data_IF_590225640638
#
_entry.id   IF_590225640638
#
_cell.length_a   1.000
_cell.length_b   1.000
_cell.length_c   1.000
_cell.angle_alpha   90.00
_cell.angle_beta   90.00
_cell.angle_gamma   90.00
#
_symmetry.space_group_name_H-M   'P 1'
#
loop_
_entity.id
_entity.type
_entity.pdbx_description
1 polymer ?
#
# COMPACT_ATOMS: atom_id res chain seq x y z
N UNK A 1 15.55 5.10 -6.26
CA UNK A 1 15.89 5.19 -4.78
C UNK A 1 17.05 7.08 -5.15
N UNK A 2 17.37 7.60 -6.02
CA UNK A 2 18.24 8.25 -5.82
C UNK A 2 17.19 9.65 -5.00
N UNK A 3 16.49 9.95 -4.97
CA UNK A 3 15.53 11.35 -4.16
C UNK A 3 14.86 10.66 -2.56
N UNK A 4 15.74 9.29 -2.40
CA UNK A 4 14.66 8.72 -0.97
C UNK A 4 14.71 9.60 0.21
N UNK A 5 16.08 10.77 0.02
CA UNK A 5 16.33 11.37 1.09
C UNK A 5 15.98 13.06 0.86
N UNK A 6 15.44 13.37 -0.17
CA UNK A 6 14.76 14.65 -0.57
C UNK A 6 13.32 15.23 0.66
N UNK A 7 13.30 16.63 1.27
CA UNK A 7 12.64 16.79 1.89
C UNK A 7 11.21 16.61 1.37
N UNK A 8 10.77 16.60 -0.04
CA UNK A 8 9.67 16.53 -0.43
C UNK A 8 8.89 14.83 -0.81
N UNK A 9 9.76 13.55 0.02
CA UNK A 9 9.90 12.57 -0.15
C UNK A 9 9.39 11.74 1.68
N UNK A 10 8.24 11.10 1.29
CA UNK A 10 8.14 10.21 2.67
C UNK A 10 8.40 9.02 1.55
N UNK A 11 9.09 8.29 2.58
CA UNK A 11 9.46 6.35 1.80
C UNK A 11 8.99 5.88 3.19
N UNK A 12 8.20 4.80 2.97
CA UNK A 12 7.27 4.00 4.31
C UNK A 12 7.16 2.79 3.96
N UNK A 13 6.89 1.78 4.38
CA UNK A 13 7.07 0.43 4.13
C UNK A 13 5.56 0.04 3.99
N UNK A 14 4.71 -0.41 3.40
CA UNK A 14 3.78 -1.02 4.00
C UNK A 14 2.98 -1.67 5.49
N UNK A 15 4.33 -2.28 5.72
CA UNK A 15 4.18 -3.26 6.97
C UNK A 15 4.29 -2.12 8.09
N UNK A 16 4.69 -1.13 7.99
CA UNK A 16 5.31 0.25 9.19
C UNK A 16 4.16 0.79 9.18
N UNK A 17 3.72 1.19 8.21
CA UNK A 17 2.24 2.26 8.26
C UNK A 17 1.15 1.47 8.78
N UNK A 18 0.90 -0.05 8.26
CA UNK A 18 -0.40 -0.57 9.10
C UNK A 18 -0.06 -0.87 10.42
N UNK A 19 1.04 -0.91 10.94
CA UNK A 19 1.29 -1.01 12.53
C UNK A 19 1.38 0.29 13.40
N UNK A 20 1.23 1.57 12.32
CA UNK A 20 1.59 2.79 13.00
C UNK A 20 0.65 3.72 12.35
N UNK A 21 -0.64 3.48 12.13
CA UNK A 21 -1.72 4.41 11.16
C UNK A 21 -1.25 5.88 11.86
N UNK A 22 -1.61 5.89 13.04
CA UNK A 22 -1.70 7.37 13.88
C UNK A 22 -0.12 8.31 13.46
N UNK A 23 1.10 7.31 13.25
CA UNK A 23 2.45 8.18 13.55
C UNK A 23 2.01 8.36 11.98
N UNK A 24 1.85 7.52 10.96
CA UNK A 24 2.02 7.41 9.50
C UNK A 24 0.90 8.72 8.69
N UNK A 25 -0.11 9.00 9.70
CA UNK A 25 -1.27 9.76 9.06
C UNK A 25 -0.28 11.18 9.73
N UNK A 26 0.22 11.45 10.94
CA UNK A 26 1.09 12.56 10.97
C UNK A 26 2.69 12.95 10.01
N UNK A 27 2.65 11.83 9.83
CA UNK A 27 4.22 11.90 9.10
C UNK A 27 3.57 12.54 7.30
N UNK A 28 2.69 12.18 7.09
CA UNK A 28 2.10 12.52 5.84
C UNK A 28 1.36 13.93 5.93
N UNK A 29 0.81 14.03 7.03
CA UNK A 29 0.62 15.82 7.55
C UNK A 29 1.46 16.27 7.03
N UNK A 30 2.44 15.96 7.68
CA UNK A 30 4.40 17.22 8.11
C UNK A 30 4.92 17.29 6.77
N UNK A 31 4.56 16.55 5.81
CA UNK A 31 4.77 16.53 4.20
C UNK A 31 4.22 17.43 3.33
N UNK A 32 2.94 17.03 3.99
CA UNK A 32 1.75 18.18 3.11
C UNK A 32 1.68 19.25 3.44
N UNK A 33 2.71 19.77 4.97
CA UNK A 33 2.11 20.89 5.46
C UNK A 33 0.87 21.12 6.23
N UNK A 34 0.59 20.46 6.62
CA UNK A 34 -0.55 20.70 7.37
C UNK A 34 -0.92 20.02 9.05
N UNK A 35 -1.98 20.75 9.95
CA UNK A 35 -1.59 20.42 11.50
C UNK A 35 -2.53 20.00 11.86
N UNK A 36 -2.84 18.44 12.04
CA UNK A 36 -4.59 18.04 12.48
C UNK A 36 -4.78 17.73 13.38
N UNK A 37 -5.60 18.39 14.03
CA UNK A 37 -6.13 18.11 14.96
C UNK A 37 -6.12 16.51 15.18
N UNK A 38 -5.84 16.40 16.98
CA UNK A 38 -6.69 14.73 17.13
C UNK A 38 -7.57 13.97 17.15
N UNK A 39 -8.44 14.79 16.89
CA UNK A 39 -9.96 14.59 16.01
C UNK A 39 -9.94 13.87 14.62
N UNK A 40 -9.07 14.66 13.75
CA UNK A 40 -9.07 14.39 12.09
C UNK A 40 -8.38 13.25 12.26
N UNK A 41 -7.16 13.30 13.39
CA UNK A 41 -6.23 12.51 12.88
C UNK A 41 -7.28 10.73 13.58
N UNK A 42 -7.74 10.81 14.40
CA UNK A 42 -8.94 9.52 15.24
C UNK A 42 -9.84 9.19 13.70
N UNK A 43 -10.43 10.06 13.09
CA UNK A 43 -11.31 10.07 11.66
C UNK A 43 -10.62 9.51 10.57
N UNK A 44 -9.51 9.98 10.38
CA UNK A 44 -8.65 9.51 9.11
C UNK A 44 -8.63 7.76 9.73
N UNK A 45 -8.04 7.31 11.13
CA UNK A 45 -7.69 6.46 11.20
C UNK A 45 -8.81 5.53 11.17
N UNK A 46 -10.27 5.69 11.63
CA UNK A 46 -11.63 4.93 11.14
C UNK A 46 -11.89 4.96 9.46
N UNK A 47 -11.32 6.05 9.00
CA UNK A 47 -11.52 5.97 7.61
C UNK A 47 -10.52 5.12 6.68
N UNK A 48 -9.68 4.48 7.06
CA UNK A 48 -8.46 3.88 6.96
C UNK A 48 -8.44 2.23 7.41
N UNK A 49 -9.66 1.89 8.28
CA UNK A 49 -9.64 0.81 8.68
C UNK A 49 -10.15 -0.52 7.51
N UNK A 50 -9.95 -1.23 7.35
CA UNK A 50 -10.47 -2.22 6.37
C UNK A 50 -12.14 -2.72 6.24
N UNK A 51 -12.60 -2.61 7.40
CA UNK A 51 -13.66 -2.77 7.36
C UNK A 51 -14.40 -1.57 6.86
N UNK A 52 -14.36 -0.11 7.48
CA UNK A 52 -14.93 0.96 6.74
C UNK A 52 -14.87 1.07 5.45
N UNK A 53 -13.28 0.70 5.45
CA UNK A 53 -13.29 0.90 3.55
C UNK A 53 -14.28 -0.53 2.60
N UNK A 54 -14.42 -1.41 3.30
CA UNK A 54 -14.89 -2.52 2.73
C UNK A 54 -16.56 -2.24 2.61
N UNK A 55 -16.84 -1.42 3.74
CA UNK A 55 -18.04 -1.40 3.97
C UNK A 55 -18.87 -0.23 3.09
N UNK A 56 -17.80 0.58 2.65
CA UNK A 56 -17.98 1.74 1.45
C UNK A 56 -16.72 1.58 0.55
N UNK A 57 -16.90 -0.12 -0.06
CA UNK A 57 -16.03 -0.08 -1.67
C UNK A 57 -16.46 0.67 -2.57
N UNK A 58 -17.62 1.40 -2.71
CA UNK A 58 -17.59 2.06 -3.96
C UNK A 58 -17.02 3.44 -3.70
N UNK A 59 -16.73 3.85 -2.64
CA UNK A 59 -15.95 4.99 -2.75
C UNK A 59 -14.57 4.68 -3.04
N UNK A 60 -13.90 3.84 -3.38
CA UNK A 60 -12.62 2.77 -3.51
C UNK A 60 -12.21 2.75 -4.59
N UNK A 61 -13.02 1.99 -5.18
CA UNK A 61 -13.27 1.45 -6.60
C UNK A 61 -13.62 2.35 -7.50
N UNK A 62 -13.73 1.94 -9.38
CA UNK A 62 -13.29 2.63 -10.11
C UNK A 62 -14.88 2.89 -10.69
N UNK A 63 -16.31 2.72 -9.58
CA UNK A 63 -17.45 2.28 -9.86
C UNK A 63 -18.28 2.87 -11.22
N UNK A 64 -17.82 4.13 -11.09
CA UNK A 64 -18.12 5.16 -12.73
C UNK A 64 -17.72 4.33 -13.96
N UNK A 65 -16.68 3.70 -13.89
CA UNK A 65 -15.97 2.91 -14.94
C UNK A 65 -16.60 1.83 -15.23
N UNK A 66 -16.98 1.00 -13.59
CA UNK A 66 -17.10 -0.21 -13.40
C UNK A 66 -19.03 -0.16 -14.40
N UNK A 67 -19.58 0.40 -13.68
CA UNK A 67 -20.83 1.06 -13.97
C UNK A 67 -21.12 1.25 -16.11
N UNK A 68 -20.13 1.67 -16.19
CA UNK A 68 -20.04 2.04 -17.89
C UNK A 68 -19.84 0.89 -18.82
N UNK A 69 -18.47 -0.05 -17.96
CA UNK A 69 -18.47 -0.98 -18.18
C UNK A 69 -19.52 -2.24 -18.67
N UNK A 70 -19.91 -2.42 -17.32
CA UNK A 70 -21.65 -3.27 -17.35
C UNK A 70 -22.29 -3.06 -18.68
N UNK A 71 -22.73 -1.20 -18.73
CA UNK A 71 -23.65 -1.19 -19.92
C UNK A 71 -23.66 -1.70 -20.71
N UNK A 72 -22.22 -0.99 -21.35
CA UNK A 72 -21.66 -1.48 -22.52
C UNK A 72 -21.12 -2.60 -23.00
N UNK A 73 -20.50 -3.13 -22.47
CA UNK A 73 -19.30 -4.12 -22.68
C UNK A 73 -20.10 -5.16 -22.41
N UNK A 74 -21.23 -5.75 -21.69
CA UNK A 74 -22.22 -7.12 -21.13
C UNK A 74 -20.89 -7.67 -20.53
N UNK A 75 -20.17 -6.89 -19.42
CA UNK A 75 -19.51 -7.32 -18.20
C UNK A 75 -20.49 -7.86 -17.36
N UNK A 76 -20.59 -8.87 -16.63
CA UNK A 76 -21.37 -9.01 -15.56
C UNK A 76 -21.32 -8.12 -14.54
N UNK A 77 -22.46 -7.84 -13.97
CA UNK A 77 -22.40 -6.58 -12.68
C UNK A 77 -22.46 -7.58 -11.44
N UNK A 78 -21.76 -9.27 -11.51
CA UNK A 78 -21.79 -9.51 -9.90
C UNK A 78 -20.26 -10.32 -10.50
N UNK A 79 -19.74 -9.74 -11.29
CA UNK A 79 -18.27 -9.75 -10.81
C UNK A 79 -17.85 -9.47 -8.92
N UNK A 80 -17.30 -10.40 -8.77
CA UNK A 80 -16.67 -10.28 -7.79
C UNK A 80 -15.12 -9.71 -7.29
N UNK A 81 -14.70 -9.01 -8.03
CA UNK A 81 -13.77 -8.34 -8.18
C UNK A 81 -13.80 -7.34 -7.16
N UNK A 82 -13.02 -6.58 -6.31
CA UNK A 82 -12.81 -5.67 -5.58
C UNK A 82 -12.45 -5.43 -4.95
N UNK A 83 -11.80 -3.69 -5.26
CA UNK A 83 -10.32 -2.90 -4.96
C UNK A 83 -9.98 -2.90 -3.68
N UNK A 84 -10.94 -3.07 -2.49
CA UNK A 84 -10.80 -3.71 -1.57
C UNK A 84 -10.81 -5.23 -0.82
N UNK A 85 -10.43 -5.52 -0.53
CA UNK A 85 -10.57 -6.94 -0.21
C UNK A 85 -10.82 -7.18 0.77
N UNK A 86 -11.95 -8.06 1.62
CA UNK A 86 -12.55 -8.36 2.74
C UNK A 86 -11.48 -8.94 3.83
N UNK A 87 -10.21 -9.52 2.94
CA UNK A 87 -9.32 -10.19 3.69
C UNK A 87 -8.28 -10.08 3.77
N UNK A 88 -6.82 -10.28 4.20
CA UNK A 88 -5.80 -10.17 3.22
C UNK A 88 -5.25 -11.31 2.23
N UNK A 89 -4.38 -11.24 1.68
CA UNK A 89 -3.97 -12.44 0.57
C UNK A 89 -2.90 -13.28 1.52
N UNK A 90 -2.65 -14.50 1.11
CA UNK A 90 -1.70 -15.38 1.76
C UNK A 90 -0.60 -15.62 0.94
N UNK A 91 0.53 -15.13 1.24
CA UNK A 91 1.94 -15.55 0.62
C UNK A 91 2.51 -16.53 1.04
N UNK A 92 1.49 -17.47 1.10
CA UNK A 92 2.63 -18.88 1.59
C UNK A 92 2.33 -19.83 0.37
N UNK A 93 1.95 -19.21 -0.53
CA UNK A 93 1.12 -20.03 -1.74
C UNK A 93 2.06 -20.44 -3.03
N UNK A 94 3.40 -20.03 -3.18
CA UNK A 94 3.85 -19.81 -4.26
C UNK A 94 5.03 -20.97 -4.42
N UNK A 95 4.99 -21.58 -5.34
CA UNK A 95 6.39 -22.87 -6.13
C UNK A 95 7.70 -22.08 -6.03
N UNK A 96 8.46 -23.24 -5.88
CA UNK A 96 9.89 -22.90 -5.16
C UNK A 96 10.67 -21.84 -6.67
N UNK A 97 9.87 -22.67 -8.22
CA UNK A 97 10.76 -22.22 -8.81
C UNK A 97 10.25 -20.73 -9.54
N UNK A 98 9.07 -20.24 -8.37
CA UNK A 98 8.64 -19.03 -8.98
C UNK A 98 9.39 -17.82 -7.91
N UNK A 99 9.17 -18.57 -6.49
CA UNK A 99 10.44 -17.69 -5.52
C UNK A 99 11.80 -17.52 -6.02
N UNK A 100 12.52 -18.65 -6.77
CA UNK A 100 13.61 -18.27 -7.78
C UNK A 100 13.73 -17.27 -9.04
N UNK A 101 12.58 -17.44 -9.41
CA UNK A 101 12.34 -16.29 -10.48
C UNK A 101 12.12 -14.64 -10.16
N UNK A 102 11.51 -14.59 -8.42
CA UNK A 102 11.49 -13.04 -8.18
C UNK A 102 12.88 -13.00 -7.80
N UNK A 103 13.14 -13.46 -7.13
CA UNK A 103 14.74 -14.03 -6.37
C UNK A 103 15.39 -13.27 -7.32
N UNK A 104 16.04 -13.95 -8.57
CA UNK A 104 16.63 -13.54 -9.77
C UNK A 104 16.03 -11.90 -10.34
N UNK A 105 14.86 -11.74 -10.58
CA UNK A 105 14.84 -10.30 -10.98
C UNK A 105 15.00 -9.40 -9.74
N UNK A 106 15.24 -9.65 -8.18
CA UNK A 106 15.35 -8.75 -7.82
C UNK A 106 16.77 -8.52 -7.49
N UNK A 107 17.39 -9.70 -8.01
CA UNK A 107 19.11 -9.47 -7.78
C UNK A 107 19.39 -8.42 -9.18
N UNK A 108 18.84 -8.73 -10.29
CA UNK A 108 19.13 -7.93 -11.31
C UNK A 108 18.21 -6.41 -11.61
N UNK A 109 17.38 -5.90 -10.91
CA UNK A 109 16.56 -5.16 -10.87
C UNK A 109 16.85 -3.86 -10.07
N UNK A 110 16.49 -4.27 -8.64
CA UNK A 110 16.30 -3.90 -7.28
C UNK A 110 17.66 -3.83 -6.73
N UNK A 111 18.64 -4.97 -6.44
CA UNK A 111 19.56 -4.99 -6.10
C UNK A 111 20.60 -4.09 -6.39
N UNK A 112 21.16 -3.18 -7.65
CA UNK A 112 21.87 -2.26 -8.15
C UNK A 112 21.51 -1.24 -8.02
N UNK A 113 20.27 -1.11 -7.55
CA UNK A 113 19.75 0.69 -7.37
C UNK A 113 19.26 0.47 -6.21
N UNK A 114 19.17 -0.15 -5.08
CA UNK A 114 19.23 0.03 -3.72
C UNK A 114 19.90 -0.24 -2.98
N UNK A 115 20.50 -1.20 -3.03
CA UNK A 115 21.92 -1.89 -2.30
C UNK A 115 21.61 -3.13 -1.32
N UNK A 116 20.31 -3.19 -1.90
CA UNK A 116 19.66 -4.49 -0.72
C UNK A 116 19.66 -5.88 -1.54
N UNK A 117 20.24 -6.65 -1.21
CA UNK A 117 20.09 -8.27 -1.61
C UNK A 117 18.44 -8.89 -1.56
N UNK A 118 17.74 -8.44 -0.81
CA UNK A 118 16.72 -9.03 -0.22
C UNK A 118 15.74 -7.78 -0.29
N UNK A 119 13.84 -7.88 0.08
CA UNK A 119 12.92 -7.06 0.41
C UNK A 119 13.38 -6.93 2.29
N UNK A 120 13.69 -8.06 2.90
CA UNK A 120 13.51 -7.64 4.42
C UNK A 120 14.76 -7.02 5.05
N UNK A 121 15.81 -6.82 4.06
CA UNK A 121 16.81 -5.54 4.08
C UNK A 121 16.84 -4.55 3.67
N UNK A 122 16.26 -4.33 2.79
CA UNK A 122 15.77 -2.79 2.19
C UNK A 122 14.16 -2.31 3.16
N UNK A 123 13.61 -2.99 3.99
CA UNK A 123 12.57 -2.88 4.58
C UNK A 123 13.66 -2.66 6.01
N UNK A 124 14.37 -3.36 6.63
CA UNK A 124 14.73 -3.01 7.69
C UNK A 124 15.54 -1.59 7.98
N UNK A 125 16.32 -1.16 6.48
CA UNK A 125 16.74 0.60 6.10
C UNK A 125 15.41 1.53 6.72
N UNK A 126 14.52 1.17 5.72
CA UNK A 126 13.57 1.56 5.39
C UNK A 126 12.60 2.24 6.95
N UNK A 127 12.65 1.17 7.94
CA UNK A 127 11.66 1.38 8.80
C UNK A 127 12.52 1.82 10.26
N UNK A 128 13.79 1.97 10.07
CA UNK A 128 14.97 2.21 11.08
C UNK A 128 15.20 4.04 11.04
N UNK A 129 14.27 4.38 9.92
CA UNK A 129 13.95 6.05 9.52
C UNK A 129 13.34 6.37 10.71
N UNK A 130 12.61 5.43 11.18
CA UNK A 130 11.10 5.80 11.80
C UNK A 130 11.43 5.58 13.39
N UNK A 131 12.78 4.96 13.83
CA UNK A 131 13.05 4.41 15.27
C UNK A 131 13.83 5.52 16.02
#
# INVERSE_FOLDING_TARGET
>A
YARRGEADTLLVTYKWAVANKRRMIREMADLIGIDPSDDVVAMVIEATEREFMHAHKDRFDDALVCAVMEEHLDIPADSDSTKVQASGSDAKALPDSVIAAIDAMWAERVAPVTGHADFASLRSEIDARFD
#
